data_IF_535547653340
#
_entry.id   IF_535547653340
#
_cell.length_a   1.000
_cell.length_b   1.000
_cell.length_c   1.000
_cell.angle_alpha   90.00
_cell.angle_beta   90.00
_cell.angle_gamma   90.00
#
_symmetry.space_group_name_H-M   'P 1'
#
loop_
_entity.id
_entity.type
_entity.pdbx_description
1 polymer ?
#
# COMPACT_ATOMS: atom_id res chain seq x y z
N UNK A 1 1.30 -3.14 -1.70
CA UNK A 1 2.23 -2.68 -2.39
C UNK A 1 2.13 -3.60 -4.46
N UNK A 2 2.50 -2.74 -4.98
CA UNK A 2 2.38 -3.16 -6.07
C UNK A 2 3.36 -2.45 -7.20
N UNK A 3 3.53 -2.82 -8.54
CA UNK A 3 4.35 -1.86 -9.93
C UNK A 3 3.39 -2.21 -11.03
N UNK A 4 3.42 -1.95 -12.19
CA UNK A 4 3.23 -1.95 -13.52
C UNK A 4 4.08 -0.72 -14.30
N UNK A 5 3.96 -1.73 -15.80
CA UNK A 5 4.56 -0.80 -17.00
C UNK A 5 3.69 0.40 -16.84
N UNK A 6 2.43 -0.07 -16.97
CA UNK A 6 0.95 1.12 -17.21
C UNK A 6 0.64 1.75 -15.85
N UNK A 7 0.56 3.13 -15.92
CA UNK A 7 -0.67 3.58 -14.24
C UNK A 7 -1.63 3.00 -13.84
N UNK A 8 -2.63 2.27 -14.97
CA UNK A 8 -4.04 1.28 -15.05
C UNK A 8 -3.51 0.34 -15.61
N UNK A 9 -2.64 -0.22 -15.37
CA UNK A 9 -2.29 -1.44 -15.93
C UNK A 9 -2.52 -3.08 -14.40
N UNK A 10 -3.16 -2.74 -13.99
CA UNK A 10 -3.59 -3.29 -12.78
C UNK A 10 -3.09 -3.78 -11.41
N UNK A 11 -2.49 -1.90 -10.98
CA UNK A 11 -1.85 -1.88 -9.71
C UNK A 11 -2.50 -2.17 -8.39
N UNK A 12 -4.33 -1.53 -8.94
CA UNK A 12 -5.01 -1.63 -7.97
C UNK A 12 -5.51 -3.19 -7.79
N UNK A 13 -5.90 -4.15 -8.91
CA UNK A 13 -6.31 -4.90 -8.93
C UNK A 13 -5.51 -6.13 -8.15
N UNK A 14 -4.27 -6.08 -8.62
CA UNK A 14 -2.84 -7.01 -7.86
C UNK A 14 -2.93 -6.68 -6.69
N UNK A 15 -3.37 -5.26 -5.80
CA UNK A 15 -3.28 -5.22 -4.39
C UNK A 15 -4.60 -5.60 -3.86
N UNK A 16 -5.40 -5.91 -4.52
CA UNK A 16 -6.98 -5.98 -3.80
C UNK A 16 -7.20 -7.88 -4.12
N UNK A 17 -6.28 -8.36 -4.75
CA UNK A 17 -6.17 -9.52 -4.77
C UNK A 17 -5.11 -10.30 -3.99
N UNK A 18 -4.39 -9.57 -3.44
CA UNK A 18 -3.67 -9.98 -2.39
C UNK A 18 -4.61 -9.88 -1.44
N UNK A 19 -5.33 -8.83 -0.75
CA UNK A 19 -6.40 -8.60 0.10
C UNK A 19 -7.11 -10.23 0.25
N UNK A 20 -7.65 -10.24 -0.78
CA UNK A 20 -8.64 -11.46 -0.82
C UNK A 20 -7.97 -12.94 -0.38
N UNK A 21 -6.64 -12.79 -0.94
CA UNK A 21 -5.71 -14.26 0.09
C UNK A 21 -5.78 -13.70 1.63
N UNK A 22 -5.63 -12.75 1.61
CA UNK A 22 -5.39 -12.09 3.53
C UNK A 22 -7.08 -12.02 4.37
N UNK A 23 -7.86 -12.08 3.53
CA UNK A 23 -9.22 -12.50 3.95
C UNK A 23 -9.50 -14.03 4.38
N UNK A 24 -9.07 -14.66 3.87
CA UNK A 24 -8.86 -16.34 4.07
C UNK A 24 -7.85 -16.47 5.31
N UNK A 25 -6.77 -16.17 5.49
CA UNK A 25 -6.04 -16.12 6.59
C UNK A 25 -6.44 -15.15 7.72
N UNK A 26 -8.11 -14.81 7.92
CA UNK A 26 -8.52 -13.74 8.91
C UNK A 26 -7.53 -12.77 9.29
N UNK A 27 -6.69 -12.49 8.49
CA UNK A 27 -5.34 -11.12 8.26
C UNK A 27 -6.46 -9.70 8.68
N UNK A 28 -6.26 -9.02 9.27
CA UNK A 28 -6.67 -7.52 9.60
C UNK A 28 -5.54 -6.88 8.31
N UNK A 29 -6.85 -6.19 7.40
CA UNK A 29 -5.94 -5.25 6.10
C UNK A 29 -6.07 -3.98 7.07
N UNK A 30 -4.56 -3.73 6.96
CA UNK A 30 -3.90 -2.05 7.36
C UNK A 30 -3.71 -1.75 5.91
N UNK A 31 -4.79 -1.13 4.74
CA UNK A 31 -4.24 -0.15 3.99
C UNK A 31 -4.04 1.24 4.58
N UNK A 32 -3.07 1.92 3.51
CA UNK A 32 -2.96 3.59 3.32
C UNK A 32 -3.71 4.28 3.38
N UNK A 33 -4.78 3.95 2.64
CA UNK A 33 -5.99 4.54 2.28
C UNK A 33 -5.72 6.50 1.95
N UNK A 34 -5.90 7.58 2.60
CA UNK A 34 -5.68 8.60 2.27
C UNK A 34 -4.99 9.66 3.11
N UNK A 35 -4.03 8.78 4.30
CA UNK A 35 -3.68 9.04 5.89
C UNK A 35 -2.72 9.79 5.65
N UNK A 36 -2.17 10.30 4.28
CA UNK A 36 -1.00 11.54 4.48
C UNK A 36 -0.43 11.96 2.93
N UNK A 37 -0.74 13.05 2.92
CA UNK A 37 -0.17 13.71 2.17
C UNK A 37 0.55 13.19 1.08
N UNK A 38 1.89 12.67 1.61
CA UNK A 38 2.77 12.07 0.38
C UNK A 38 2.06 10.72 -0.19
N UNK A 39 0.85 10.34 -0.20
CA UNK A 39 -0.48 9.48 -0.87
C UNK A 39 -0.11 9.78 -2.39
N UNK A 40 -1.02 11.23 -2.38
CA UNK A 40 -1.23 11.78 -3.47
C UNK A 40 -0.21 12.31 -4.32
N UNK A 41 1.81 12.28 -3.80
CA UNK A 41 2.19 12.73 -4.30
C UNK A 41 3.01 11.58 -5.27
N UNK A 42 2.39 10.40 -4.72
CA UNK A 42 2.84 8.95 -4.98
C UNK A 42 1.76 8.47 -6.03
N UNK A 43 0.90 9.10 -6.41
CA UNK A 43 -0.18 8.39 -7.57
C UNK A 43 -1.33 8.55 -6.87
N UNK A 44 -1.68 8.48 -5.83
CA UNK A 44 -3.22 8.33 -5.11
C UNK A 44 -3.78 6.89 -4.88
N UNK A 45 -3.41 6.05 -4.58
CA UNK A 45 -3.80 4.78 -4.23
C UNK A 45 -4.13 4.22 -3.27
N UNK A 46 -5.31 4.09 -2.43
CA UNK A 46 -5.51 4.30 -1.45
C UNK A 46 -5.80 2.27 -0.81
N UNK A 47 -5.58 1.25 -2.37
CA UNK A 47 -5.28 0.02 -1.50
C UNK A 47 -3.95 -0.21 -0.75
N UNK A 48 -2.84 0.76 -1.47
CA UNK A 48 -1.44 0.10 -1.24
C UNK A 48 -0.28 1.24 -1.94
N UNK A 49 0.40 1.58 -1.70
CA UNK A 49 1.48 2.36 -2.95
C UNK A 49 1.64 1.64 -3.70
N UNK A 50 1.38 2.25 -5.17
CA UNK A 50 1.89 1.23 -6.06
C UNK A 50 2.67 2.28 -7.28
N UNK A 51 3.39 1.61 -7.96
CA UNK A 51 4.35 2.80 -8.95
C UNK A 51 4.58 2.48 -10.27
N UNK A 52 4.58 3.27 -10.95
CA UNK A 52 4.45 2.74 -12.36
C UNK A 52 5.68 2.92 -12.95
N UNK A 53 6.43 1.54 -13.50
CA UNK A 53 7.99 1.38 -13.90
C UNK A 53 8.22 1.71 -15.44
N UNK A 54 8.57 2.62 -15.45
CA UNK A 54 9.46 2.79 -17.26
C UNK A 54 10.52 3.10 -17.49
N UNK A 55 11.44 2.09 -18.23
CA UNK A 55 12.63 1.74 -18.75
C UNK A 55 13.43 1.60 -17.58
N UNK A 56 13.05 0.62 -16.47
CA UNK A 56 13.27 0.52 -15.62
C UNK A 56 14.01 1.22 -14.33
N UNK A 57 12.88 2.55 -14.47
CA UNK A 57 13.06 3.87 -13.77
C UNK A 57 11.58 3.86 -13.21
N UNK A 58 11.26 3.84 -11.50
CA UNK A 58 10.14 4.56 -10.82
C UNK A 58 9.53 5.87 -11.30
N UNK A 59 8.74 6.61 -12.03
CA UNK A 59 7.87 7.52 -12.48
C UNK A 59 7.24 8.49 -10.94
N UNK A 60 6.84 7.79 -10.29
CA UNK A 60 6.20 8.54 -9.34
C UNK A 60 7.50 8.92 -7.80
N UNK A 61 7.36 9.28 -7.10
CA UNK A 61 7.63 9.45 -6.11
C UNK A 61 7.51 8.54 -5.04
N UNK A 62 7.37 7.44 -4.75
CA UNK A 62 6.74 6.71 -3.87
C UNK A 62 7.28 6.41 -2.51
N UNK A 63 8.91 7.18 -2.11
CA UNK A 63 9.34 6.73 -1.03
C UNK A 63 8.98 7.16 -0.46
N UNK A 64 8.36 8.39 0.41
CA UNK A 64 7.52 8.86 1.49
C UNK A 64 6.11 7.99 2.03
N UNK A 65 5.22 7.70 0.44
CA UNK A 65 4.20 7.05 0.65
C UNK A 65 4.20 5.87 1.25
N UNK A 66 5.48 5.18 0.92
CA UNK A 66 6.18 3.78 1.13
C UNK A 66 6.63 3.43 2.65
N UNK A 67 6.90 4.41 3.13
CA UNK A 67 7.31 4.83 4.63
C UNK A 67 6.37 5.23 5.63
N UNK A 68 5.39 5.58 4.93
CA UNK A 68 3.91 5.82 5.66
C UNK A 68 2.97 5.05 5.80
N UNK A 69 3.15 3.98 5.09
CA UNK A 69 2.92 2.60 4.65
C UNK A 69 2.68 1.77 5.50
N UNK A 70 4.26 1.61 5.68
CA UNK A 70 4.88 0.88 6.88
C UNK A 70 5.14 1.06 7.88
N UNK A 71 5.15 1.98 8.45
CA UNK A 71 4.68 2.99 9.53
C UNK A 71 3.48 3.03 10.27
N UNK A 72 2.29 3.22 9.06
CA UNK A 72 1.00 2.68 9.52
C UNK A 72 0.75 1.46 10.12
N UNK A 73 1.33 0.48 9.44
CA UNK A 73 1.24 -1.16 9.43
C UNK A 73 1.63 -1.53 10.80
N UNK A 74 2.79 -0.47 11.05
CA UNK A 74 3.95 -1.21 12.01
C UNK A 74 2.61 -0.80 13.36
N UNK A 75 2.24 0.46 13.70
CA UNK A 75 1.49 1.58 14.95
C UNK A 75 0.01 0.65 14.97
N UNK A 76 -0.45 0.06 13.49
CA UNK A 76 -1.86 -0.56 14.03
C UNK A 76 -1.51 -2.15 14.11
N UNK A 77 -0.14 -2.72 14.23
CA UNK A 77 0.05 -4.38 15.16
C UNK A 77 0.85 -3.84 16.10
N UNK A 78 1.22 -2.92 16.92
CA UNK A 78 1.70 -2.56 18.05
C UNK A 78 0.10 -2.42 18.74
N UNK A 79 -0.80 -1.88 18.21
CA UNK A 79 -2.16 -1.56 19.09
C UNK A 79 -2.37 -2.79 19.28
N UNK A 80 -2.59 -3.56 18.57
CA UNK A 80 -3.71 -4.86 18.83
C UNK A 80 -2.36 -5.37 19.66
N UNK A 81 -1.25 -5.89 19.54
CA UNK A 81 0.28 -6.69 20.54
C UNK A 81 -0.36 -6.07 21.69
N UNK A 82 -0.36 -4.80 21.84
CA UNK A 82 -0.61 -4.38 23.65
C UNK A 82 -1.93 -4.76 24.07
N UNK A 83 -3.35 -4.62 22.73
CA UNK A 83 -4.34 -5.06 23.25
C UNK A 83 -4.38 -6.65 23.64
N UNK A 84 -3.65 -6.98 22.95
CA UNK A 84 -4.07 -8.18 23.66
C UNK A 84 -3.61 -8.70 24.43
N UNK A 85 -4.27 -9.06 25.63
CA UNK A 85 -4.24 -9.80 27.27
C UNK A 85 -3.73 -11.22 26.90
#
# INVERSE_FOLDING_TARGET
MASAQNPHGGQEQTILGIYTAMYHWGAIIVSPGYTDPSLFTAGGNPYGTSVTVQNGKMVEDVQAAVKHQAKRTVDVAKWIAAGSN
#
